data_IF_145222219465
#
_entry.id   IF_145222219465
#
_cell.length_a   1.000
_cell.length_b   1.000
_cell.length_c   1.000
_cell.angle_alpha   90.00
_cell.angle_beta   90.00
_cell.angle_gamma   90.00
#
_symmetry.space_group_name_H-M   'P 1'
#
loop_
_entity.id
_entity.type
_entity.pdbx_description
1 polymer ?
#
# COMPACT_ATOMS: atom_id res chain seq x y z
N UNK A 1 28.16 8.44 -12.71
CA UNK A 1 28.63 9.66 -12.49
C UNK A 1 27.80 10.99 -12.96
N UNK A 2 27.11 11.61 -12.40
CA UNK A 2 26.67 12.77 -13.39
C UNK A 2 26.96 13.99 -12.63
N UNK A 3 26.23 15.50 -13.07
CA UNK A 3 26.49 16.60 -12.80
C UNK A 3 25.14 17.27 -13.34
N UNK A 4 24.23 17.21 -12.02
CA UNK A 4 22.99 17.65 -12.60
C UNK A 4 23.14 19.40 -12.97
N UNK A 5 23.76 19.97 -12.15
CA UNK A 5 24.12 21.68 -12.32
C UNK A 5 24.84 21.81 -13.66
N UNK A 6 25.86 20.80 -14.12
CA UNK A 6 26.13 21.33 -15.47
C UNK A 6 26.11 20.15 -16.90
N UNK A 7 24.97 19.42 -16.38
CA UNK A 7 24.63 18.66 -17.43
C UNK A 7 25.53 17.23 -17.87
N UNK A 8 26.42 17.52 -17.12
CA UNK A 8 27.66 15.97 -17.18
C UNK A 8 26.74 15.16 -17.51
N UNK A 9 26.97 14.05 -18.30
CA UNK A 9 26.18 13.08 -18.26
C UNK A 9 24.79 12.49 -18.00
N UNK A 10 24.24 14.00 -18.20
CA UNK A 10 22.61 13.60 -17.98
C UNK A 10 22.06 13.49 -18.98
N UNK A 11 21.99 14.46 -20.15
CA UNK A 11 21.71 14.07 -21.93
C UNK A 11 22.53 13.29 -22.64
N UNK A 12 23.99 13.93 -22.62
CA UNK A 12 25.25 13.53 -23.53
C UNK A 12 26.00 13.03 -22.98
N UNK A 13 27.07 12.12 -23.32
CA UNK A 13 28.45 11.99 -22.62
C UNK A 13 29.28 12.84 -22.35
N UNK A 14 29.88 13.23 -21.38
CA UNK A 14 30.81 14.40 -20.83
C UNK A 14 32.38 14.31 -21.08
N UNK A 15 32.85 14.48 -22.07
CA UNK A 15 34.66 14.56 -22.21
C UNK A 15 35.73 15.02 -20.95
N UNK A 16 34.70 15.35 -19.65
CA UNK A 16 35.11 15.44 -18.72
C UNK A 16 34.92 14.11 -18.04
N UNK A 17 34.65 13.67 -17.65
CA UNK A 17 34.63 12.17 -17.26
C UNK A 17 35.38 10.86 -18.66
N UNK A 18 36.20 10.80 -19.29
CA UNK A 18 36.61 10.09 -20.49
C UNK A 18 37.11 8.85 -19.55
N UNK A 19 37.12 8.77 -18.40
CA UNK A 19 37.06 7.29 -17.74
C UNK A 19 35.93 6.28 -17.36
N UNK A 20 34.42 7.39 -17.89
CA UNK A 20 33.40 6.49 -17.21
C UNK A 20 32.94 6.28 -18.48
N UNK A 21 32.94 4.91 -19.07
CA UNK A 21 32.32 4.26 -20.69
C UNK A 21 30.93 4.10 -20.57
N UNK A 22 30.11 3.84 -20.07
CA UNK A 22 28.54 3.74 -19.76
C UNK A 22 27.93 4.95 -20.43
N UNK A 23 26.59 4.41 -20.40
CA UNK A 23 25.50 5.05 -21.18
C UNK A 23 25.13 6.52 -20.37
N UNK A 24 25.17 7.74 -21.06
CA UNK A 24 24.20 8.97 -19.78
C UNK A 24 23.16 8.50 -18.95
N UNK A 25 22.79 9.36 -18.85
CA UNK A 25 21.33 8.74 -17.49
C UNK A 25 20.24 8.77 -18.92
N UNK A 26 20.15 10.09 -19.46
CA UNK A 26 18.96 9.64 -20.37
C UNK A 26 18.63 8.08 -21.09
N UNK A 27 19.75 7.72 -21.87
CA UNK A 27 20.22 6.55 -22.73
C UNK A 27 19.41 5.55 -20.88
N UNK A 28 20.23 5.42 -20.41
CA UNK A 28 19.96 4.61 -19.55
C UNK A 28 18.45 4.47 -18.67
N UNK A 29 17.91 5.53 -18.68
CA UNK A 29 16.33 5.66 -18.48
C UNK A 29 15.30 4.87 -19.97
N UNK A 30 15.88 5.43 -20.78
CA UNK A 30 15.56 5.16 -22.28
C UNK A 30 15.16 3.07 -22.32
N UNK A 31 16.56 2.91 -22.00
CA UNK A 31 17.15 1.92 -22.20
C UNK A 31 16.01 0.71 -20.80
N UNK A 32 15.93 1.39 -20.15
CA UNK A 32 15.17 0.23 -19.25
C UNK A 32 13.50 -0.21 -19.46
N UNK A 33 13.45 -1.47 -19.13
CA UNK A 33 12.45 -2.37 -19.56
C UNK A 33 11.39 -1.96 -18.48
N UNK A 34 10.22 -1.53 -18.79
CA UNK A 34 8.93 -1.04 -17.44
C UNK A 34 8.81 -2.77 -17.75
N UNK A 35 9.03 -2.93 -16.39
CA UNK A 35 8.74 -4.33 -15.57
C UNK A 35 7.85 -3.55 -14.81
N UNK A 36 6.94 -4.11 -14.48
CA UNK A 36 5.48 -4.04 -14.14
C UNK A 36 5.71 -4.19 -12.51
N UNK A 37 7.06 -3.77 -11.62
CA UNK A 37 7.25 -4.63 -10.45
C UNK A 37 6.03 -4.18 -9.63
N UNK A 38 5.17 -3.33 -9.70
CA UNK A 38 3.83 -2.75 -8.47
C UNK A 38 2.83 -4.19 -9.07
N UNK A 39 2.97 -5.39 -9.14
CA UNK A 39 1.83 -5.66 -9.44
C UNK A 39 1.47 -7.04 -9.78
N UNK A 40 3.09 -8.09 -8.83
CA UNK A 40 2.52 -9.55 -8.75
C UNK A 40 1.81 -9.96 -7.48
N UNK A 41 0.67 -10.50 -7.43
CA UNK A 41 -0.16 -10.24 -5.97
C UNK A 41 -1.66 -10.69 -6.96
N UNK A 42 -2.18 -10.61 -5.39
CA UNK A 42 -3.74 -11.52 -6.10
C UNK A 42 -4.24 -10.14 -5.87
N UNK A 43 -5.51 -10.05 -6.55
CA UNK A 43 -6.84 -9.27 -6.06
C UNK A 43 -7.01 -8.42 -4.99
N UNK A 44 -6.90 -7.21 -4.51
CA UNK A 44 -7.09 -6.61 -3.48
C UNK A 44 -8.00 -5.93 -3.80
N UNK A 45 -9.20 -5.98 -3.35
CA UNK A 45 -10.07 -4.29 -3.49
C UNK A 45 -10.55 -3.68 -2.49
N UNK A 46 -10.03 -2.82 -2.02
CA UNK A 46 -10.83 -1.93 -0.25
C UNK A 46 -11.67 -1.49 -1.00
N UNK A 47 -12.91 -1.35 -0.11
CA UNK A 47 -14.05 -0.66 -0.69
C UNK A 47 -14.00 0.86 0.04
N UNK A 48 -13.77 1.67 -1.29
CA UNK A 48 -13.47 3.08 -0.98
C UNK A 48 -14.89 3.97 -0.48
N UNK A 49 -15.77 3.87 -1.63
CA UNK A 49 -17.08 4.49 -1.23
C UNK A 49 -18.50 3.16 -1.57
N UNK A 50 -19.51 3.44 -0.55
CA UNK A 50 -21.03 3.26 -1.29
C UNK A 50 -21.82 3.52 -1.94
N UNK A 51 -22.05 3.10 -3.11
CA UNK A 51 -23.03 4.18 -4.19
C UNK A 51 -24.15 3.22 -3.37
N UNK A 52 -25.67 3.95 -3.09
CA UNK A 52 -26.75 3.47 -3.16
C UNK A 52 -27.63 5.15 -3.36
N UNK A 53 -27.83 4.73 -4.67
CA UNK A 53 -28.96 5.64 -5.45
C UNK A 53 -30.12 6.04 -4.58
N UNK A 54 -31.18 7.33 -4.27
CA UNK A 54 -32.04 7.18 -3.77
C UNK A 54 -32.95 7.62 -4.55
N UNK A 55 -33.01 7.32 -5.73
CA UNK A 55 -33.99 7.28 -7.17
C UNK A 55 -34.89 6.39 -7.11
N UNK A 56 -36.16 6.29 -7.67
CA UNK A 56 -37.09 5.45 -8.33
C UNK A 56 -36.28 4.45 -8.93
N UNK A 57 -35.83 4.89 -9.78
CA UNK A 57 -34.75 3.57 -11.12
C UNK A 57 -34.19 3.06 -10.24
N UNK A 58 -33.42 3.28 -9.59
CA UNK A 58 -31.99 2.79 -8.96
C UNK A 58 -32.36 2.31 -7.28
N UNK A 59 -33.03 2.18 -6.76
CA UNK A 59 -33.66 1.95 -5.09
C UNK A 59 -33.25 0.58 -4.66
N UNK A 60 -32.69 -0.26 -5.40
CA UNK A 60 -31.74 -1.67 -4.90
C UNK A 60 -30.69 -1.46 -5.33
N UNK A 61 -30.01 -0.67 -6.15
CA UNK A 61 -28.62 -0.82 -6.85
C UNK A 61 -27.50 -0.28 -5.23
N UNK A 62 -27.17 -1.59 -5.30
CA UNK A 62 -25.49 -0.77 -4.29
C UNK A 62 -24.37 -2.01 -4.96
N UNK A 63 -23.65 -0.49 -5.27
CA UNK A 63 -22.50 -0.78 -5.77
C UNK A 63 -21.38 -0.69 -4.66
N UNK A 64 -20.06 -0.90 -4.66
CA UNK A 64 -19.04 -0.54 -4.15
C UNK A 64 -18.05 -0.46 -4.99
N UNK A 65 -17.06 1.29 -4.71
CA UNK A 65 -16.56 1.46 -5.36
C UNK A 65 -15.51 1.47 -4.78
N UNK A 66 -14.13 1.25 -5.27
CA UNK A 66 -12.33 1.24 -5.34
C UNK A 66 -11.86 1.08 -6.48
N UNK A 67 -10.50 0.56 -6.01
CA UNK A 67 -9.58 0.51 -6.77
C UNK A 67 -8.84 -1.02 -6.84
N UNK A 68 -8.71 -1.91 -8.19
CA UNK A 68 -8.66 -2.88 -8.18
C UNK A 68 -6.56 -2.87 -8.07
N UNK A 69 -5.84 -3.70 -6.89
CA UNK A 69 -4.89 -3.96 -6.29
C UNK A 69 -4.43 -4.99 -6.93
N UNK A 70 -2.88 -5.42 -7.15
CA UNK A 70 -2.68 -6.76 -7.13
C UNK A 70 -3.09 -7.50 -9.20
N UNK A 71 -3.86 -8.28 -8.89
CA UNK A 71 -4.42 -9.37 -10.29
C UNK A 71 -5.36 -8.56 -10.44
N UNK A 72 -6.73 -9.10 -11.21
CA UNK A 72 -7.76 -8.88 -11.49
C UNK A 72 -8.84 -9.62 -11.01
N UNK A 73 -10.10 -8.83 -11.08
CA UNK A 73 -11.63 -9.53 -10.14
C UNK A 73 -12.47 -9.71 -11.78
N UNK A 74 -13.01 -10.58 -11.79
CA UNK A 74 -14.07 -10.70 -13.22
C UNK A 74 -15.64 -11.07 -12.49
N UNK A 75 -16.62 -10.99 -13.36
CA UNK A 75 -17.83 -11.33 -12.44
C UNK A 75 -17.90 -13.10 -12.83
N UNK A 76 -18.87 -12.78 -11.91
CA UNK A 76 -18.57 -14.78 -11.52
C UNK A 76 -17.75 -14.77 -10.27
N UNK A 77 -16.71 -14.35 -9.79
CA UNK A 77 -15.49 -14.54 -9.11
C UNK A 77 -16.13 -14.63 -7.84
N UNK A 78 -15.99 -15.73 -7.10
CA UNK A 78 -16.42 -16.25 -5.40
C UNK A 78 -15.46 -14.99 -4.35
N UNK A 79 -15.95 -14.60 -4.11
CA UNK A 79 -15.48 -13.45 -2.82
C UNK A 79 -15.36 -13.46 -1.68
N UNK A 80 -14.79 -13.41 -0.47
CA UNK A 80 -14.96 -12.94 0.80
C UNK A 80 -14.92 -11.27 1.20
N UNK A 81 -15.93 -10.96 1.88
CA UNK A 81 -15.39 -9.44 2.44
C UNK A 81 -15.08 -9.62 3.60
N UNK A 82 -13.99 -8.95 3.62
CA UNK A 82 -13.22 -8.65 5.24
C UNK A 82 -13.80 -6.96 5.73
N UNK A 83 -13.93 -7.44 7.22
CA UNK A 83 -13.63 -8.33 8.19
C UNK A 83 -14.60 -9.07 8.02
N UNK A 84 -15.62 -9.04 7.88
CA UNK A 84 -17.35 -9.46 8.00
C UNK A 84 -17.06 -11.69 7.64
N UNK A 85 -15.88 -11.92 6.83
CA UNK A 85 -16.04 -12.65 6.11
C UNK A 85 -17.25 -13.46 5.43
N UNK A 86 -17.94 -12.66 5.33
CA UNK A 86 -19.31 -13.07 3.99
C UNK A 86 -18.60 -13.47 2.89
N UNK A 87 -19.48 -14.35 2.62
CA UNK A 87 -19.21 -15.09 0.89
C UNK A 87 -19.97 -13.95 0.52
N UNK A 88 -19.99 -13.59 -1.50
CA UNK A 88 -20.60 -13.81 -2.45
C UNK A 88 -20.25 -14.13 -3.06
N UNK A 89 -20.42 -13.68 -4.64
CA UNK A 89 -20.38 -13.62 -6.26
C UNK A 89 -20.23 -12.12 -6.26
N UNK A 90 -19.25 -11.65 -7.46
CA UNK A 90 -19.07 -10.37 -8.48
C UNK A 90 -20.44 -10.97 -8.68
N UNK A 91 -21.54 -9.71 -9.15
CA UNK A 91 -22.64 -9.59 -10.15
C UNK A 91 -21.96 -8.88 -11.19
N UNK A 92 -21.66 -7.72 -10.97
CA UNK A 92 -21.24 -6.82 -12.10
C UNK A 92 -20.58 -6.05 -11.76
N UNK A 93 -19.25 -5.79 -13.12
CA UNK A 93 -18.35 -4.67 -12.88
C UNK A 93 -18.60 -3.56 -13.87
N UNK A 94 -18.78 -2.20 -13.40
CA UNK A 94 -18.78 -1.24 -13.83
C UNK A 94 -17.50 0.06 -13.90
N UNK A 95 -17.32 0.30 -15.12
CA UNK A 95 -16.58 1.65 -14.97
C UNK A 95 -17.55 2.80 -16.13
N UNK A 96 -17.45 4.05 -14.99
CA UNK A 96 -18.23 4.93 -15.24
C UNK A 96 -20.31 3.95 -15.44
N UNK A 97 -20.32 4.16 -16.71
CA UNK A 97 -22.18 3.32 -16.62
C UNK A 97 -21.73 2.38 -17.76
N UNK A 98 -20.89 1.75 -18.08
CA UNK A 98 -20.52 0.46 -18.73
C UNK A 98 -19.77 -0.54 -18.21
N UNK A 99 -20.70 -1.89 -18.38
CA UNK A 99 -20.23 -3.29 -17.85
C UNK A 99 -19.52 -4.06 -18.84
N UNK A 100 -18.11 -4.26 -17.47
CA UNK A 100 -16.73 -5.19 -18.01
C UNK A 100 -17.13 -6.66 -17.41
N UNK A 101 -16.46 -7.82 -18.21
CA UNK A 101 -16.26 -8.36 -17.95
C UNK A 101 -15.15 -9.25 -16.60
N UNK A 102 -14.16 -7.54 -16.91
CA UNK A 102 -12.94 -7.72 -15.87
C UNK A 102 -12.57 -6.68 -15.55
N UNK A 103 -11.91 -6.82 -14.17
CA UNK A 103 -11.53 -5.19 -13.89
C UNK A 103 -10.23 -5.91 -13.78
N UNK A 104 -9.26 -5.22 -14.41
CA UNK A 104 -7.27 -5.29 -14.72
C UNK A 104 -7.04 -4.41 -13.39
N UNK A 105 -5.84 -4.97 -13.14
CA UNK A 105 -5.22 -4.09 -11.88
C UNK A 105 -4.99 -2.78 -12.18
N UNK A 106 -5.24 -1.63 -11.13
CA UNK A 106 -5.14 -0.74 -11.25
C UNK A 106 -6.35 0.66 -11.69
N UNK A 107 -7.28 -0.65 -12.81
CA UNK A 107 -8.74 -0.07 -12.57
C UNK A 107 -9.68 0.45 -11.53
N UNK A 108 -10.46 1.44 -11.55
CA UNK A 108 -11.24 2.01 -10.60
C UNK A 108 -12.43 1.89 -11.26
N UNK A 109 -13.66 0.74 -10.27
CA UNK A 109 -14.36 0.28 -11.06
C UNK A 109 -15.39 0.18 -9.64
N UNK A 110 -16.97 -0.10 -9.76
CA UNK A 110 -17.65 -0.38 -8.99
C UNK A 110 -18.25 -1.52 -9.21
N UNK A 111 -18.29 -2.43 -8.15
CA UNK A 111 -18.44 -3.63 -8.15
C UNK A 111 -19.58 -3.56 -7.40
N UNK A 112 -20.81 -4.54 -7.78
CA UNK A 112 -21.87 -5.44 -7.14
C UNK A 112 -21.93 -6.59 -7.16
N UNK A 113 -22.75 -7.04 -5.75
CA UNK A 113 -22.61 -8.16 -5.55
C UNK A 113 -23.81 -9.06 -5.93
N UNK A 114 -23.89 -10.31 -5.88
CA UNK A 114 -25.18 -11.36 -5.97
C UNK A 114 -25.97 -11.14 -4.63
N UNK A 115 -25.43 -11.29 -3.90
CA UNK A 115 -26.10 -11.22 -2.38
C UNK A 115 -25.88 -10.47 -1.52
N UNK A 116 -27.18 -9.23 -1.34
CA UNK A 116 -27.29 -8.28 -0.13
C UNK A 116 -26.66 -8.51 1.50
N UNK A 117 -25.57 -8.04 1.17
CA UNK A 117 -24.41 -8.17 2.24
C UNK A 117 -24.29 -6.85 2.62
N UNK A 118 -23.85 -6.87 4.10
CA UNK A 118 -23.03 -5.51 4.85
C UNK A 118 -22.11 -5.09 4.45
N UNK A 119 -21.55 -4.44 3.56
CA UNK A 119 -20.06 -3.85 3.17
C UNK A 119 -20.41 -2.30 3.11
N UNK A 120 -19.00 -1.98 3.99
CA UNK A 120 -18.95 -0.64 4.13
C UNK A 120 -17.85 0.07 3.70
N UNK A 121 -17.28 1.73 3.58
CA UNK A 121 -16.11 1.83 3.43
C UNK A 121 -14.91 1.06 4.34
N UNK A 122 -14.05 0.65 3.88
CA UNK A 122 -12.90 0.32 4.65
C UNK A 122 -12.59 -1.11 4.38
N UNK A 123 -13.81 -1.64 4.71
CA UNK A 123 -14.05 -2.86 4.05
C UNK A 123 -12.98 -3.68 2.93
N UNK A 124 -12.77 -4.94 2.94
CA UNK A 124 -11.89 -4.83 1.74
C UNK A 124 -12.49 -6.42 1.31
N UNK A 125 -12.50 -6.74 -0.29
CA UNK A 125 -13.30 -7.51 -1.56
C UNK A 125 -11.91 -8.11 -1.18
N UNK A 126 -11.96 -9.53 -1.39
CA UNK A 126 -10.82 -10.43 -2.10
C UNK A 126 -11.38 -11.65 -2.57
N UNK A 127 -10.74 -12.45 -3.25
CA UNK A 127 -11.17 -13.57 -3.94
C UNK A 127 -10.92 -15.15 -2.72
N UNK A 128 -11.95 -16.05 -2.38
CA UNK A 128 -12.42 -17.06 -1.82
C UNK A 128 -11.07 -17.75 -1.94
N UNK A 129 -10.36 -17.90 -1.11
CA UNK A 129 -8.63 -19.18 -0.84
C UNK A 129 -7.92 -18.38 -0.78
N UNK A 130 -7.65 -16.72 -1.02
CA UNK A 130 -6.68 -15.81 -1.04
C UNK A 130 -7.16 -14.78 0.06
N UNK A 131 -6.98 -15.18 1.42
CA UNK A 131 -6.73 -14.03 2.17
C UNK A 131 -5.94 -13.41 2.31
N UNK A 132 -5.66 -12.49 2.84
CA UNK A 132 -4.69 -11.37 3.70
C UNK A 132 -4.36 -11.60 4.80
N UNK A 133 -3.73 -11.21 5.37
CA UNK A 133 -3.08 -11.69 7.44
C UNK A 133 -4.03 -10.35 7.54
N UNK A 134 -4.91 -11.23 8.49
CA UNK A 134 -5.79 -10.36 9.52
C UNK A 134 -4.74 -10.26 10.87
N UNK A 135 -4.83 -8.93 11.19
CA UNK A 135 -3.84 -9.02 13.04
C UNK A 135 -3.83 -7.88 13.41
N UNK A 136 -3.86 -7.78 14.57
CA UNK A 136 -3.59 -6.55 15.50
C UNK A 136 -2.19 -6.17 15.40
N UNK A 137 -1.67 -6.85 14.99
CA UNK A 137 0.49 -6.99 15.32
C UNK A 137 0.96 -7.46 14.09
N UNK A 138 1.87 -6.00 13.94
CA UNK A 138 3.06 -6.34 12.56
C UNK A 138 4.17 -6.22 12.97
N UNK A 139 4.98 -6.61 11.88
CA UNK A 139 6.49 -6.26 11.82
C UNK A 139 6.49 -5.36 10.66
N UNK A 140 7.25 -4.44 10.69
CA UNK A 140 7.46 -3.92 9.44
C UNK A 140 9.01 -3.13 9.57
N UNK A 141 9.68 -2.75 8.05
CA UNK A 141 10.56 -1.78 7.89
C UNK A 141 10.39 -0.35 7.76
N UNK A 142 10.82 0.43 8.98
CA UNK A 142 10.16 1.76 8.57
C UNK A 142 11.37 2.77 8.18
N UNK A 143 10.93 3.67 7.88
CA UNK A 143 12.10 5.20 7.62
C UNK A 143 11.30 5.91 8.68
N UNK A 144 11.99 6.58 9.57
CA UNK A 144 11.22 7.70 10.09
C UNK A 144 11.62 9.50 9.74
N UNK A 145 10.63 10.27 9.85
CA UNK A 145 11.10 11.35 9.04
C UNK A 145 10.77 12.71 9.48
N UNK A 146 10.21 12.12 11.37
CA UNK A 146 10.02 13.53 12.02
C UNK A 146 11.12 14.17 13.26
N UNK A 147 11.43 15.17 13.08
CA UNK A 147 12.44 15.51 13.89
C UNK A 147 12.44 14.98 15.37
N UNK A 148 11.44 15.02 16.17
CA UNK A 148 10.50 13.80 17.26
C UNK A 148 11.23 12.96 17.41
N UNK A 149 11.92 12.05 17.98
CA UNK A 149 12.24 11.01 18.19
C UNK A 149 11.23 10.13 18.31
N UNK A 150 10.75 9.35 17.60
CA UNK A 150 9.90 7.77 18.16
C UNK A 150 10.50 7.09 19.12
N UNK A 151 9.43 6.65 20.10
CA UNK A 151 9.85 5.99 20.92
C UNK A 151 8.70 5.09 21.54
N UNK A 152 9.02 4.07 22.54
CA UNK A 152 7.99 2.92 22.29
C UNK A 152 6.78 3.58 23.01
N UNK A 153 6.86 4.27 23.88
CA UNK A 153 5.61 4.27 25.08
C UNK A 153 4.78 5.88 23.63
N UNK A 154 5.30 6.08 22.27
CA UNK A 154 4.23 7.09 21.33
C UNK A 154 3.21 6.16 20.95
N UNK A 155 2.18 7.07 20.88
CA UNK A 155 1.16 6.80 19.85
C UNK A 155 0.90 7.46 18.04
N UNK A 156 1.06 6.20 17.46
CA UNK A 156 0.67 6.87 15.82
C UNK A 156 -0.77 6.50 15.37
N UNK A 157 -1.20 7.01 14.63
CA UNK A 157 -1.85 6.28 13.40
C UNK A 157 -0.98 5.68 12.35
N UNK A 158 -1.97 4.42 11.89
CA UNK A 158 -0.89 3.98 11.37
C UNK A 158 -2.12 4.09 10.09
N UNK A 159 -2.10 4.68 8.94
CA UNK A 159 -3.11 4.85 7.79
C UNK A 159 -2.22 3.54 6.30
N UNK A 160 -3.14 2.58 6.22
CA UNK A 160 -2.70 1.17 6.01
C UNK A 160 -4.26 1.52 4.55
N UNK A 161 -3.73 1.71 3.16
CA UNK A 161 -4.45 2.13 2.47
C UNK A 161 -5.91 3.14 2.89
N UNK A 162 -6.56 3.06 3.22
CA UNK A 162 -8.00 4.40 3.70
C UNK A 162 -8.02 4.03 4.54
N UNK A 163 -7.67 3.11 5.39
CA UNK A 163 -8.17 2.57 7.05
C UNK A 163 -7.34 3.27 7.82
N UNK A 164 -7.41 3.66 8.98
CA UNK A 164 -6.71 4.78 9.95
C UNK A 164 -6.86 3.98 11.15
N UNK A 165 -6.12 3.36 11.78
CA UNK A 165 -5.87 2.36 13.08
C UNK A 165 -4.21 3.21 14.09
N UNK A 166 -5.20 3.17 15.26
CA UNK A 166 -4.24 3.69 16.87
C UNK A 166 -3.65 2.40 16.82
N UNK A 167 -2.07 2.67 17.00
CA UNK A 167 -1.08 2.23 16.97
C UNK A 167 -0.23 2.68 17.96
N UNK A 168 0.39 1.87 18.82
CA UNK A 168 1.88 2.18 19.48
C UNK A 168 2.84 0.81 19.09
N UNK A 169 4.07 1.92 19.44
CA UNK A 169 5.24 1.09 18.81
C UNK A 169 5.86 -0.44 19.62
N UNK A 170 5.33 -1.52 19.83
CA UNK A 170 5.82 -2.34 20.57
C UNK A 170 7.45 -2.79 21.04
N UNK A 171 7.69 -3.07 19.89
CA UNK A 171 9.08 -2.93 20.03
C UNK A 171 10.34 -2.71 18.62
N UNK A 172 11.04 -2.30 18.82
CA UNK A 172 12.37 -1.85 17.87
C UNK A 172 13.07 -2.95 17.65
N UNK A 173 13.41 -3.89 16.92
CA UNK A 173 14.22 -4.60 16.59
C UNK A 173 15.80 -4.68 16.99
N UNK A 174 16.27 -3.82 15.27
CA UNK A 174 17.32 -2.88 14.99
C UNK A 174 17.11 -1.69 14.23
N UNK A 175 18.10 -1.19 14.21
CA UNK A 175 18.36 0.36 13.25
C UNK A 175 18.97 0.04 12.34
N UNK A 176 18.90 0.27 11.26
CA UNK A 176 20.05 0.06 10.26
C UNK A 176 21.01 1.32 10.00
N UNK A 177 22.49 0.76 9.85
CA UNK A 177 23.62 1.87 10.02
C UNK A 177 23.51 2.61 8.76
N UNK A 178 23.78 4.01 8.82
CA UNK A 178 23.44 4.88 7.68
C UNK A 178 24.58 4.67 6.58
N UNK A 179 25.96 4.15 6.88
CA UNK A 179 26.48 3.44 5.59
C UNK A 179 26.23 1.81 5.30
N UNK A 180 25.09 1.25 5.64
CA UNK A 180 25.11 -0.29 5.25
C UNK A 180 26.27 -0.99 5.86
N UNK A 181 26.84 -0.86 7.08
CA UNK A 181 27.79 -1.43 7.29
C UNK A 181 27.82 -2.43 8.31
N UNK A 182 26.08 -2.38 9.13
CA UNK A 182 25.73 -3.67 9.94
C UNK A 182 24.36 -2.91 10.63
N UNK A 183 23.89 -3.87 11.40
CA UNK A 183 22.59 -2.89 12.93
C UNK A 183 22.81 -2.97 13.61
N UNK A 184 22.16 -1.89 14.25
CA UNK A 184 22.45 -1.88 15.84
C UNK A 184 21.20 -1.70 16.78
N UNK A 185 21.26 -3.04 17.34
CA UNK A 185 20.58 -3.84 18.50
C UNK A 185 19.99 -2.84 19.56
N UNK A 186 19.14 -2.74 20.43
CA UNK A 186 19.03 -1.99 22.13
C UNK A 186 18.57 -0.81 21.79
N UNK A 187 18.03 -0.38 20.54
CA UNK A 187 17.60 0.75 20.00
C UNK A 187 16.22 1.45 21.22
N UNK A 188 16.29 2.09 22.14
CA UNK A 188 15.14 2.68 22.40
C UNK A 188 14.13 3.68 21.81
N UNK A 189 15.01 4.21 20.86
CA UNK A 189 14.08 5.36 19.96
C UNK A 189 15.07 5.37 18.50
N UNK A 190 14.05 6.19 17.41
CA UNK A 190 14.60 6.49 16.35
C UNK A 190 14.69 8.02 16.21
N UNK A 191 15.52 8.49 15.38
CA UNK A 191 16.12 10.05 14.92
C UNK A 191 15.40 9.67 13.61
N UNK A 192 15.53 11.32 13.04
CA UNK A 192 14.97 11.74 11.87
C UNK A 192 15.72 11.05 10.83
N UNK A 193 15.27 10.18 9.72
CA UNK A 193 16.52 9.62 8.91
C UNK A 193 16.40 8.15 8.96
N UNK A 194 16.56 7.65 10.33
CA UNK A 194 16.66 6.78 10.95
C UNK A 194 15.24 5.82 9.98
N UNK A 195 16.26 4.24 9.80
CA UNK A 195 15.20 3.14 8.73
C UNK A 195 15.68 1.80 10.31
N UNK A 196 14.45 1.13 10.53
CA UNK A 196 14.47 0.26 11.55
C UNK A 196 13.60 -0.72 11.08
N UNK A 197 13.13 -1.96 11.93
CA UNK A 197 12.58 -2.85 11.95
C UNK A 197 11.80 -2.69 13.41
N UNK A 198 10.19 -2.81 13.14
CA UNK A 198 9.70 -1.93 14.14
C UNK A 198 8.54 -2.96 14.17
N UNK A 199 7.94 -3.74 15.39
CA UNK A 199 6.90 -4.45 15.34
C UNK A 199 5.73 -3.04 16.32
N UNK A 200 4.56 -3.05 15.61
CA UNK A 200 3.38 -2.27 16.17
C UNK A 200 2.23 -3.16 16.09
N UNK A 201 1.14 -2.60 17.42
CA UNK A 201 0.35 -3.38 18.08
C UNK A 201 -0.93 -2.11 17.61
N UNK A 202 -2.27 -2.33 17.04
CA UNK A 202 -3.37 -2.17 16.60
C UNK A 202 -4.16 -2.27 17.23
N UNK A 203 -4.98 -0.98 18.03
CA UNK A 203 -6.52 -1.55 18.54
C UNK A 203 -7.35 -1.90 17.63
N UNK A 204 -7.06 -2.04 16.07
CA UNK A 204 -8.11 -2.80 15.59
C UNK A 204 -6.99 -3.98 14.70
N UNK A 205 -7.73 -4.86 14.10
CA UNK A 205 -7.01 -5.55 13.01
C UNK A 205 -7.05 -4.70 11.45
N UNK A 206 -5.92 -4.73 10.83
CA UNK A 206 -5.99 -4.35 9.40
C UNK A 206 -5.69 -5.63 8.38
N UNK A 207 -6.25 -5.66 7.39
CA UNK A 207 -5.97 -6.70 6.08
C UNK A 207 -5.11 -6.29 5.47
N UNK A 208 -3.78 -7.07 5.21
CA UNK A 208 -2.34 -6.79 4.92
C UNK A 208 -1.58 -7.76 3.95
N UNK A 209 -0.84 -7.93 3.44
CA UNK A 209 0.11 -8.41 2.54
C UNK A 209 1.01 -7.84 3.30
N UNK A 210 2.54 -9.22 2.93
CA UNK A 210 3.92 -8.81 2.82
C UNK A 210 4.31 -7.95 1.80
N UNK A 211 5.13 -6.97 2.51
CA UNK A 211 5.30 -5.95 0.88
C UNK A 211 6.08 -6.80 -0.57
N UNK A 212 6.92 -7.81 0.05
CA UNK A 212 7.06 -8.38 -1.26
C UNK A 212 6.63 -8.84 -2.21
N UNK A 213 4.84 -9.59 -1.37
CA UNK A 213 4.26 -10.06 -2.45
C UNK A 213 3.26 -8.99 -2.85
N UNK A 214 3.24 -8.10 -1.84
CA UNK A 214 1.73 -7.44 -3.07
C UNK A 214 2.57 -5.46 -1.93
N UNK A 215 3.00 -5.00 -3.04
CA UNK A 215 3.00 -3.72 -2.38
C UNK A 215 2.67 -2.76 -1.90
N UNK A 216 1.28 -2.68 -2.14
CA UNK A 216 0.68 -1.62 -2.21
C UNK A 216 -0.07 -1.92 -0.83
N UNK A 217 -0.55 -3.25 -0.87
CA UNK A 217 -1.00 -3.95 0.06
C UNK A 217 -0.49 -3.95 1.87
N UNK A 218 1.35 -4.17 1.28
CA UNK A 218 2.10 -4.08 2.36
C UNK A 218 2.57 -3.26 2.81
N UNK A 219 2.14 -2.09 2.21
CA UNK A 219 3.03 -0.79 2.66
C UNK A 219 1.99 0.48 3.40
N UNK A 220 2.25 1.64 4.56
CA UNK A 220 1.67 2.20 5.26
C UNK A 220 2.35 3.66 5.31
N UNK A 221 1.37 4.16 5.76
CA UNK A 221 2.71 5.63 6.81
C UNK A 221 1.90 5.78 8.27
N UNK A 222 2.76 6.13 8.74
CA UNK A 222 2.35 6.56 10.23
C UNK A 222 2.15 8.34 10.20
N UNK A 223 1.23 8.80 10.73
CA UNK A 223 0.81 9.63 11.35
C UNK A 223 1.00 9.65 12.94
N UNK A 224 1.28 11.17 13.24
CA UNK A 224 1.33 11.52 14.48
C UNK A 224 0.08 11.79 14.95
N UNK A 225 -0.35 11.94 16.53
CA UNK A 225 -1.68 11.96 16.70
C UNK A 225 -2.00 13.10 17.15
N UNK A 226 -1.22 14.34 17.07
CA UNK A 226 -1.21 15.52 18.09
C UNK A 226 -1.39 16.49 16.42
N UNK A 227 0.10 16.13 15.58
CA UNK A 227 0.19 17.13 14.31
C UNK A 227 -0.60 17.36 13.37
N UNK A 228 -0.95 15.78 13.55
CA UNK A 228 -1.29 15.12 12.05
C UNK A 228 -0.45 14.77 10.99
N UNK A 229 0.50 15.08 11.27
CA UNK A 229 1.73 15.28 10.35
C UNK A 229 2.20 13.53 9.94
N UNK A 230 2.44 13.28 8.82
CA UNK A 230 3.16 12.42 8.32
C UNK A 230 4.52 11.97 8.99
N UNK A 231 5.09 11.22 9.82
CA UNK A 231 5.92 10.96 10.51
C UNK A 231 7.01 9.90 10.12
N UNK A 232 6.34 9.15 9.49
CA UNK A 232 7.30 7.83 9.02
C UNK A 232 6.36 7.14 8.07
N UNK A 233 7.13 6.27 7.23
CA UNK A 233 6.20 5.02 6.53
C UNK A 233 6.75 3.55 6.15
N UNK A 234 6.10 2.58 6.16
CA UNK A 234 6.43 1.71 6.48
C UNK A 234 6.48 0.48 5.22
N UNK A 235 6.94 -0.46 5.54
CA UNK A 235 6.84 -1.73 4.61
C UNK A 235 7.11 -2.87 5.47
N UNK A 236 5.42 -3.66 5.48
CA UNK A 236 5.14 -4.97 5.94
C UNK A 236 6.07 -5.94 5.98
N UNK A 237 6.50 -7.20 6.76
CA UNK A 237 7.03 -7.96 6.20
C UNK A 237 6.61 -8.95 6.64
#
# INVERSE_FOLDING_TARGET
PVSALKGDNVVNRSDKMPWFTGRSLLEHLEALDKKDIFNVGTPRFPVQYVIRPKTDEFHDFRGYAGKVYGGELSVGDDIVVLPSQTKSKIKDIYFYNEKYQTASRRSSVTITLENDINVSRGDMIVKDGDLPVIDKQFTANICWMDATQLTTSGKYIVQHGINKVLAKVDKIHYKINPDYSGIETDVTGLNVNDIAQVTFKLNKPIFYDQFKNHRTNGSFILIDTQSNNTVGAGFIQ
#
